data_IF_005334904299
#
_entry.id   IF_005334904299
#
_cell.length_a   1.000
_cell.length_b   1.000
_cell.length_c   1.000
_cell.angle_alpha   90.00
_cell.angle_beta   90.00
_cell.angle_gamma   90.00
#
_symmetry.space_group_name_H-M   'P 1'
#
loop_
_entity.id
_entity.type
_entity.pdbx_description
1 polymer ?
#
# COMPACT_ATOMS: atom_id res chain seq x y z
N UNK A 1 -8.29 -5.06 13.41
CA UNK A 1 -9.03 -4.10 12.58
C UNK A 1 -9.33 -2.36 12.89
N UNK A 2 -9.81 -2.70 13.79
CA UNK A 2 -11.49 -1.82 14.29
C UNK A 2 -9.78 -0.37 14.47
N UNK A 3 -9.16 -0.84 15.44
CA UNK A 3 -7.67 0.41 15.58
C UNK A 3 -8.00 1.89 13.80
N UNK A 4 -7.83 0.74 12.75
CA UNK A 4 -7.33 1.02 11.73
C UNK A 4 -8.55 2.02 10.65
N UNK A 5 -9.75 1.10 11.42
CA UNK A 5 -10.82 1.99 10.87
C UNK A 5 -11.32 3.29 11.91
N UNK A 6 -10.59 3.20 12.95
CA UNK A 6 -11.11 4.26 14.04
C UNK A 6 -10.09 5.61 13.43
N UNK A 7 -8.88 5.12 13.07
CA UNK A 7 -7.86 6.33 12.92
C UNK A 7 -7.93 7.06 11.25
N UNK A 8 -9.10 6.99 10.56
CA UNK A 8 -9.32 7.59 9.71
C UNK A 8 -8.09 8.26 8.95
N UNK A 9 -7.18 7.12 8.43
CA UNK A 9 -6.10 7.71 8.28
C UNK A 9 -6.42 7.37 6.73
N UNK A 10 -7.08 6.28 5.50
CA UNK A 10 -7.41 6.10 4.56
C UNK A 10 -9.01 6.21 3.63
N UNK A 11 -9.09 6.52 2.74
CA UNK A 11 -10.56 6.98 2.11
C UNK A 11 -11.06 5.44 1.99
N UNK A 12 -10.65 4.51 1.61
CA UNK A 12 -10.92 3.38 1.45
C UNK A 12 -9.94 1.92 2.61
N UNK A 13 -10.73 0.99 2.87
CA UNK A 13 -10.02 -0.22 3.24
C UNK A 13 -10.46 -1.05 2.78
N UNK A 14 -9.36 -2.41 2.25
CA UNK A 14 -9.28 -3.16 1.48
C UNK A 14 -9.39 -4.34 2.68
N UNK A 15 -9.74 -5.49 3.03
CA UNK A 15 -8.71 -6.70 3.29
C UNK A 15 -8.65 -7.59 1.93
N UNK A 16 -7.30 -7.74 1.94
CA UNK A 16 -6.94 -8.94 0.64
C UNK A 16 -6.31 -10.18 1.56
N UNK A 17 -7.42 -11.59 0.44
CA UNK A 17 -7.28 -12.46 1.68
C UNK A 17 -7.09 -13.74 0.23
N UNK A 18 -6.33 -15.03 1.06
CA UNK A 18 -7.12 -15.88 -0.25
C UNK A 18 -8.04 -16.66 -0.90
N UNK A 19 -8.62 -16.64 -2.06
CA UNK A 19 -9.70 -16.66 -2.76
C UNK A 19 -10.54 -18.37 -1.47
N UNK A 20 -12.04 -17.67 -0.89
CA UNK A 20 -12.56 -18.39 -0.45
C UNK A 20 -12.45 -18.39 1.62
N UNK A 21 -11.56 -17.77 1.58
CA UNK A 21 -10.87 -17.85 3.13
C UNK A 21 -12.06 -17.13 3.75
N UNK A 22 -12.74 -16.13 3.38
CA UNK A 22 -13.38 -15.53 4.23
C UNK A 22 -14.83 -14.42 3.57
N UNK A 23 -15.93 -15.48 3.86
CA UNK A 23 -17.05 -14.63 3.24
C UNK A 23 -17.64 -13.02 2.95
N UNK A 24 -17.97 -12.84 2.44
CA UNK A 24 -18.15 -10.83 2.27
C UNK A 24 -18.90 -10.60 3.14
N UNK A 25 -19.90 -11.42 3.63
CA UNK A 25 -20.94 -11.13 4.66
C UNK A 25 -20.57 -11.30 5.61
N UNK A 26 -18.87 -12.01 6.25
CA UNK A 26 -18.92 -11.74 7.25
C UNK A 26 -17.40 -10.65 7.69
N UNK A 27 -17.39 -9.99 6.43
CA UNK A 27 -16.57 -8.73 6.56
C UNK A 27 -16.95 -7.63 7.38
N UNK A 28 -16.73 -7.00 8.79
CA UNK A 28 -17.13 -5.75 8.70
C UNK A 28 -17.35 -4.68 8.13
N UNK A 29 -18.01 -3.79 8.41
CA UNK A 29 -19.09 -2.85 7.64
C UNK A 29 -18.19 -1.68 7.31
N UNK A 30 -18.12 -1.36 5.97
CA UNK A 30 -17.75 -0.01 5.36
C UNK A 30 -16.33 -1.03 4.84
N UNK A 31 -15.53 -1.96 4.96
CA UNK A 31 -14.52 -2.51 4.30
C UNK A 31 -15.07 -3.39 2.95
N UNK A 32 -14.21 -3.20 2.17
CA UNK A 32 -14.06 -4.03 1.21
C UNK A 32 -13.03 -5.14 0.71
N UNK A 33 -13.62 -6.32 0.31
CA UNK A 33 -12.64 -7.84 -0.10
C UNK A 33 -12.25 -8.10 -1.39
N UNK A 34 -11.00 -8.02 -1.57
CA UNK A 34 -10.00 -8.41 -2.20
C UNK A 34 -9.57 -10.06 -2.32
N UNK A 35 -9.66 -10.87 -3.04
CA UNK A 35 -9.04 -12.07 -3.18
C UNK A 35 -8.05 -11.99 -4.45
N UNK A 36 -7.13 -12.61 -3.30
CA UNK A 36 -5.81 -12.75 -3.96
C UNK A 36 -5.69 -14.28 -4.60
N UNK A 37 -5.17 -14.10 -5.85
CA UNK A 37 -5.63 -15.59 -6.97
C UNK A 37 -4.09 -16.18 -6.85
N UNK A 38 -3.89 -17.55 -6.96
CA UNK A 38 -2.43 -18.19 -7.25
C UNK A 38 -1.87 -17.71 -8.24
N UNK A 39 -2.38 -16.74 -9.05
CA UNK A 39 -1.08 -16.19 -9.81
C UNK A 39 -1.08 -14.91 -10.01
N UNK A 40 -1.31 -14.32 -8.56
CA UNK A 40 -1.05 -13.06 -8.01
C UNK A 40 -1.67 -12.01 -9.01
N UNK A 41 -3.01 -12.57 -9.13
CA UNK A 41 -4.01 -11.24 -9.90
C UNK A 41 -4.75 -11.15 -8.42
N UNK A 42 -5.75 -9.95 -8.43
CA UNK A 42 -6.85 -9.61 -7.27
C UNK A 42 -7.64 -9.25 -7.74
N UNK A 43 -8.79 -10.16 -7.43
CA UNK A 43 -10.21 -10.20 -7.51
C UNK A 43 -10.98 -9.33 -7.01
N UNK A 44 -12.21 -8.24 -7.00
CA UNK A 44 -12.74 -7.65 -6.31
C UNK A 44 -13.73 -8.19 -5.64
N UNK A 45 -14.67 -8.70 -4.38
CA UNK A 45 -15.69 -9.35 -4.53
C UNK A 45 -16.64 -8.95 -3.57
N UNK A 46 -16.12 -7.55 -3.09
CA UNK A 46 -17.07 -6.42 -2.18
C UNK A 46 -16.04 -5.59 -2.24
N UNK A 47 -17.33 -4.54 -2.61
CA UNK A 47 -16.79 -2.77 -2.73
C UNK A 47 -16.34 -2.29 -1.54
N UNK A 48 -15.21 -1.61 -1.07
CA UNK A 48 -15.06 -0.73 0.25
C UNK A 48 -16.21 0.49 -0.01
N UNK A 49 -16.78 0.79 1.17
CA UNK A 49 -17.38 2.20 1.51
C UNK A 49 -16.18 3.03 1.59
N UNK A 50 -16.61 4.49 0.92
CA UNK A 50 -15.45 5.72 1.27
C UNK A 50 -15.52 6.09 2.89
N UNK A 51 -15.05 6.40 3.23
CA UNK A 51 -14.82 6.53 4.86
C UNK A 51 -13.88 8.48 4.19
N UNK A 52 -14.86 9.17 5.94
CA UNK A 52 -14.21 10.49 5.25
C UNK A 52 -12.64 10.91 5.85
N UNK A 53 -12.05 10.85 5.63
CA UNK A 53 -10.81 10.90 6.14
C UNK A 53 -10.21 12.45 6.36
N UNK A 54 -9.93 13.04 7.08
CA UNK A 54 -9.26 14.41 7.61
C UNK A 54 -7.97 14.61 6.65
N UNK A 55 -7.89 15.64 6.63
CA UNK A 55 -6.48 16.29 5.29
C UNK A 55 -5.40 16.40 6.16
N UNK A 56 -5.35 16.33 7.34
CA UNK A 56 -4.15 16.13 7.92
C UNK A 56 -3.88 14.37 7.79
N UNK A 57 -4.70 13.78 8.42
CA UNK A 57 -4.09 12.49 8.10
C UNK A 57 -4.22 11.47 6.70
N UNK A 58 -4.83 12.45 6.16
CA UNK A 58 -4.35 12.00 4.28
C UNK A 58 -3.08 12.59 4.13
N UNK A 59 -2.52 13.78 4.32
CA UNK A 59 -1.34 13.93 4.33
C UNK A 59 -0.07 13.26 4.82
N UNK A 60 -0.51 13.04 6.07
CA UNK A 60 0.21 11.99 7.08
C UNK A 60 0.48 10.99 6.18
N UNK A 61 -0.41 9.95 5.69
CA UNK A 61 -0.42 9.27 5.23
C UNK A 61 0.68 8.95 3.73
N UNK A 62 0.26 10.05 2.93
CA UNK A 62 1.25 10.23 2.05
C UNK A 62 2.49 10.42 2.25
N UNK A 63 2.84 11.68 3.04
CA UNK A 63 4.18 10.93 3.31
C UNK A 63 5.31 9.86 3.66
N UNK A 64 4.62 9.23 4.75
CA UNK A 64 5.03 7.61 4.79
C UNK A 64 4.77 6.85 3.92
N UNK A 65 3.99 7.13 2.97
CA UNK A 65 4.15 6.11 1.80
C UNK A 65 5.43 6.63 1.34
N UNK A 66 5.47 7.76 1.50
CA UNK A 66 7.06 8.71 0.26
C UNK A 66 8.06 8.14 1.26
N UNK A 67 8.59 8.29 2.62
CA UNK A 67 9.27 7.73 3.34
C UNK A 67 9.84 6.36 3.11
N UNK A 68 8.68 5.21 3.38
CA UNK A 68 8.89 4.24 3.33
C UNK A 68 9.00 3.56 1.55
N UNK A 69 8.88 4.29 0.90
CA UNK A 69 9.59 3.65 -0.85
C UNK A 69 10.98 4.66 -0.88
N UNK A 70 11.44 5.82 -0.63
CA UNK A 70 12.40 6.70 -0.46
C UNK A 70 14.03 5.84 -1.31
N UNK A 71 13.82 4.95 -0.56
CA UNK A 71 14.98 4.24 -0.74
C UNK A 71 14.88 3.22 -2.28
N UNK A 72 13.93 2.71 -1.92
CA UNK A 72 13.30 1.85 -3.00
C UNK A 72 13.41 2.46 -4.60
N UNK A 73 12.73 4.13 -4.55
CA UNK A 73 12.72 4.70 -5.39
C UNK A 73 13.78 5.26 -5.82
N UNK A 74 14.68 5.50 -4.98
CA UNK A 74 15.99 5.95 -5.45
C UNK A 74 17.04 5.41 -5.87
N UNK A 75 16.90 3.52 -5.17
CA UNK A 75 17.46 2.42 -5.55
C UNK A 75 17.36 2.29 -7.24
N UNK A 76 16.20 2.34 -7.36
CA UNK A 76 15.31 2.28 -8.90
C UNK A 76 16.34 2.77 -9.92
N UNK A 77 16.37 4.62 -9.09
CA UNK A 77 16.72 5.04 -10.73
C UNK A 77 18.69 5.69 -10.25
N UNK A 78 18.79 4.41 -9.25
CA UNK A 78 20.39 4.44 -9.41
C UNK A 78 21.00 5.72 -8.60
N UNK A 79 20.25 6.28 -7.97
CA UNK A 79 20.65 7.09 -6.75
C UNK A 79 20.93 6.67 -5.68
N UNK A 80 22.59 7.43 -5.11
CA UNK A 80 22.39 6.46 -3.42
C UNK A 80 22.56 8.12 -2.97
N UNK A 81 22.32 7.87 -1.14
CA UNK A 81 22.35 8.79 0.00
C UNK A 81 23.37 8.61 0.51
N UNK A 82 24.74 8.93 1.04
CA UNK A 82 24.98 8.40 2.06
C UNK A 82 25.17 9.08 3.46
N UNK A 83 26.11 8.61 4.12
CA UNK A 83 25.77 8.51 5.95
C UNK A 83 25.30 10.00 6.38
N UNK A 84 26.01 11.02 5.02
CA UNK A 84 26.11 12.88 5.54
C UNK A 84 25.17 13.36 4.82
N UNK A 85 24.28 12.53 3.70
CA UNK A 85 23.28 12.86 3.05
C UNK A 85 23.73 13.48 1.17
N UNK A 86 25.02 13.20 0.91
CA UNK A 86 25.57 13.34 0.04
C UNK A 86 24.87 12.33 -1.31
N UNK A 87 24.98 13.43 -2.26
CA UNK A 87 23.61 12.39 -3.58
C UNK A 87 24.78 11.55 -4.82
N UNK A 88 24.93 10.34 -4.84
CA UNK A 88 25.83 9.72 -5.45
C UNK A 88 24.63 9.12 -6.63
N UNK A 89 25.39 8.90 -7.82
CA UNK A 89 24.73 8.41 -8.71
C UNK A 89 25.61 7.12 -9.45
N UNK A 90 24.74 6.02 -9.59
CA UNK A 90 25.53 4.66 -9.80
C UNK A 90 24.42 4.44 -11.15
N UNK A 91 24.65 3.02 -12.04
CA UNK A 91 23.82 2.83 -12.87
C UNK A 91 22.50 2.27 -12.47
N UNK A 92 21.43 2.39 -13.24
CA UNK A 92 20.51 1.77 -12.61
C UNK A 92 20.47 0.32 -12.45
N UNK A 93 19.45 -0.37 -11.43
CA UNK A 93 19.66 -1.92 -11.53
C UNK A 93 18.71 -2.27 -12.88
N UNK A 94 19.30 -2.80 -13.76
CA UNK A 94 18.82 -3.75 -14.74
C UNK A 94 18.37 -4.58 -14.33
N UNK A 95 16.84 -5.24 -14.76
CA UNK A 95 16.32 -6.46 -14.54
C UNK A 95 16.73 -7.49 -15.17
N UNK A 96 17.64 -8.38 -14.21
CA UNK A 96 17.67 -9.66 -15.28
C UNK A 96 16.99 -10.41 -15.95
N UNK A 97 17.45 -10.57 -17.22
CA UNK A 97 16.43 -11.31 -17.99
C UNK A 97 16.71 -12.56 -17.58
N UNK A 98 15.89 -13.60 -16.87
CA UNK A 98 15.89 -14.81 -16.72
C UNK A 98 14.62 -15.76 -18.12
#
# INVERSE_FOLDING_TARGET
>A
MERLSRAGVADFLYLAVPENLIAPEELFDGWGLWYVTPELTVREVKPAVRQDCDELSRRHLVQNIGQAALNSVLFAQGVRLDGMGAVHFTRPPRRRRQ
#
